data_IF_802861573798
#
_entry.id   IF_802861573798
#
_cell.length_a   1.000
_cell.length_b   1.000
_cell.length_c   1.000
_cell.angle_alpha   90.00
_cell.angle_beta   90.00
_cell.angle_gamma   90.00
#
_symmetry.space_group_name_H-M   'P 1'
#
loop_
_entity.id
_entity.type
_entity.pdbx_description
1 polymer ?
#
# COMPACT_ATOMS: atom_id res chain seq x y z
N UNK A 1 8.17 15.28 -0.03
CA UNK A 1 8.94 15.67 1.39
C UNK A 1 8.50 14.50 1.75
N UNK A 2 8.74 14.09 2.30
CA UNK A 2 9.26 12.82 2.90
C UNK A 2 8.72 12.55 4.56
N UNK A 3 7.61 12.59 4.84
CA UNK A 3 6.95 13.39 5.59
C UNK A 3 6.43 11.95 6.86
N UNK A 4 7.31 11.04 6.34
CA UNK A 4 7.10 10.02 6.90
C UNK A 4 8.75 9.02 7.51
N UNK A 5 9.79 9.56 6.86
CA UNK A 5 10.80 9.16 6.92
C UNK A 5 10.92 8.16 8.41
N UNK A 6 10.48 8.75 9.26
CA UNK A 6 10.65 8.40 10.64
C UNK A 6 10.34 6.65 10.50
N UNK A 7 8.43 6.41 9.97
CA UNK A 7 8.43 5.40 10.18
C UNK A 7 8.61 4.61 9.17
N UNK A 8 9.05 4.73 8.28
CA UNK A 8 9.52 4.18 7.10
C UNK A 8 11.06 3.43 7.45
N UNK A 9 11.51 4.33 8.05
CA UNK A 9 13.27 4.31 8.49
C UNK A 9 13.28 3.17 9.48
N UNK A 10 12.06 3.25 10.83
CA UNK A 10 12.20 2.01 11.53
C UNK A 10 11.19 0.82 10.98
N UNK A 11 10.62 1.12 10.34
CA UNK A 11 10.14 -0.37 9.85
C UNK A 11 11.35 -1.29 9.15
N UNK A 12 11.82 -0.35 7.91
CA UNK A 12 12.97 -1.08 6.98
C UNK A 12 14.42 -1.43 8.09
N UNK A 13 14.43 -0.72 9.61
CA UNK A 13 15.40 -1.09 10.31
C UNK A 13 15.11 -2.52 11.23
N UNK A 14 13.78 -2.76 11.57
CA UNK A 14 13.00 -4.10 11.32
C UNK A 14 13.20 -5.13 11.13
N UNK A 15 13.00 -4.60 9.82
CA UNK A 15 12.90 -5.55 8.64
C UNK A 15 14.13 -5.89 8.30
N UNK A 16 15.37 -5.66 8.56
CA UNK A 16 16.36 -6.19 8.36
C UNK A 16 17.04 -7.33 7.51
N UNK A 17 16.74 -8.43 8.31
CA UNK A 17 16.39 -9.82 7.66
C UNK A 17 15.07 -10.46 6.89
N UNK A 18 14.33 -9.86 6.95
CA UNK A 18 13.26 -9.79 5.98
C UNK A 18 12.69 -8.70 5.00
N UNK A 19 13.44 -8.92 3.77
CA UNK A 19 13.31 -7.66 2.45
C UNK A 19 13.71 -9.06 1.26
N UNK A 20 12.31 -8.41 0.73
CA UNK A 20 11.86 -9.33 -0.22
C UNK A 20 11.64 -8.48 -1.51
N UNK A 21 12.07 -8.82 -2.75
CA UNK A 21 11.86 -8.19 -4.27
C UNK A 21 10.77 -9.01 -4.79
N UNK A 22 9.63 -8.41 -4.98
CA UNK A 22 8.72 -8.94 -6.36
C UNK A 22 9.12 -8.09 -7.65
N UNK A 23 9.45 -9.26 -8.23
CA UNK A 23 10.07 -8.89 -9.92
C UNK A 23 9.44 -9.40 -10.74
N UNK A 24 8.31 -8.33 -11.93
CA UNK A 24 7.82 -8.90 -12.86
C UNK A 24 8.63 -8.14 -14.16
N UNK A 25 8.93 -9.34 -14.70
CA UNK A 25 9.64 -9.15 -15.91
C UNK A 25 8.67 -7.93 -17.34
N UNK A 26 9.36 -7.38 -18.11
CA UNK A 26 8.78 -6.79 -18.87
C UNK A 26 7.74 -7.33 -19.86
N UNK A 27 6.59 -7.01 -20.73
CA UNK A 27 5.09 -7.32 -21.16
C UNK A 27 5.00 -8.53 -20.69
N UNK A 28 4.43 -8.87 -19.16
CA UNK A 28 4.06 -9.51 -18.70
C UNK A 28 3.01 -9.34 -18.09
N UNK A 29 1.35 -10.64 -18.76
CA UNK A 29 0.44 -10.35 -18.86
C UNK A 29 -0.16 -11.47 -18.12
N UNK A 30 -1.44 -11.28 -17.21
CA UNK A 30 -2.21 -12.04 -16.39
C UNK A 30 -3.55 -12.02 -16.12
N UNK A 31 -3.91 -12.99 -16.69
CA UNK A 31 -5.63 -12.95 -16.39
C UNK A 31 -6.28 -13.11 -14.70
N UNK A 32 -5.29 -13.90 -14.09
CA UNK A 32 -5.36 -14.21 -12.75
C UNK A 32 -4.20 -13.56 -12.06
N UNK A 33 -5.11 -12.83 -11.03
CA UNK A 33 -4.21 -12.23 -10.04
C UNK A 33 -3.02 -13.06 -9.52
N UNK A 34 -2.08 -12.21 -9.14
CA UNK A 34 -0.52 -12.43 -8.59
C UNK A 34 -1.45 -12.16 -6.63
N UNK A 35 -1.06 -13.70 -5.80
CA UNK A 35 -1.56 -13.10 -4.51
C UNK A 35 -0.26 -13.05 -3.76
N UNK A 36 0.20 -12.38 -3.25
CA UNK A 36 1.27 -12.40 -1.81
C UNK A 36 0.57 -12.78 -0.80
N UNK A 37 0.31 -13.63 0.02
CA UNK A 37 -0.11 -14.20 1.21
C UNK A 37 0.90 -13.76 2.62
N UNK A 38 0.60 -13.23 3.28
CA UNK A 38 1.04 -12.39 4.49
C UNK A 38 0.80 -13.06 5.89
N UNK A 39 1.45 -13.96 6.18
CA UNK A 39 1.04 -14.30 7.74
C UNK A 39 1.68 -13.94 8.24
N UNK A 40 1.34 -13.03 9.36
CA UNK A 40 2.15 -12.30 10.86
C UNK A 40 2.57 -13.41 11.71
N UNK A 41 1.80 -14.60 12.30
CA UNK A 41 2.17 -15.24 12.84
C UNK A 41 1.67 -14.69 14.47
N UNK A 42 1.98 -14.72 15.31
CA UNK A 42 1.55 -14.51 16.57
C UNK A 42 2.86 -13.55 17.43
N UNK A 43 3.94 -13.49 16.73
CA UNK A 43 5.20 -12.59 17.11
C UNK A 43 5.69 -11.47 16.58
N UNK A 44 5.63 -10.17 16.72
CA UNK A 44 6.24 -9.15 16.82
C UNK A 44 6.81 -9.00 14.93
N UNK A 45 6.31 -8.66 13.72
CA UNK A 45 7.16 -8.53 12.62
C UNK A 45 7.28 -7.78 11.88
N UNK A 46 8.15 -7.29 11.10
CA UNK A 46 8.45 -6.51 10.08
C UNK A 46 8.93 -7.16 8.91
N UNK A 47 8.93 -6.62 7.54
CA UNK A 47 9.01 -6.79 6.55
C UNK A 47 9.45 -5.53 5.25
N UNK A 48 10.10 -5.68 4.50
CA UNK A 48 10.15 -4.86 3.53
C UNK A 48 10.05 -5.39 1.84
N UNK A 49 8.80 -4.98 1.29
CA UNK A 49 8.79 -5.80 0.12
C UNK A 49 8.88 -4.32 -1.19
N UNK A 50 10.14 -4.88 -2.32
CA UNK A 50 10.55 -3.67 -2.83
C UNK A 50 9.39 -4.48 -4.29
N UNK A 51 8.67 -3.71 -4.83
CA UNK A 51 8.35 -3.90 -6.09
C UNK A 51 9.14 -3.34 -7.32
N UNK A 52 9.83 -4.27 -8.48
CA UNK A 52 10.00 -4.40 -9.52
C UNK A 52 9.57 -4.41 -10.86
N UNK A 53 8.17 -3.88 -11.33
CA UNK A 53 7.12 -4.23 -12.37
C UNK A 53 7.95 -3.35 -13.53
N UNK A 54 8.01 -4.34 -14.29
CA UNK A 54 8.67 -3.71 -15.65
C UNK A 54 7.89 -2.98 -16.60
N UNK A 55 7.87 -2.79 -17.97
CA UNK A 55 7.19 -1.94 -18.82
C UNK A 55 6.05 -2.64 -19.52
N UNK A 56 5.33 -2.34 -19.45
CA UNK A 56 3.76 -2.85 -20.46
C UNK A 56 3.52 -4.05 -20.11
N UNK A 57 3.38 -4.15 -18.55
CA UNK A 57 2.87 -5.39 -17.64
C UNK A 57 1.57 -4.90 -17.52
N UNK A 58 0.61 -5.82 -18.00
CA UNK A 58 -1.36 -6.10 -17.32
C UNK A 58 -1.72 -7.18 -16.59
N UNK A 59 -1.69 -7.27 -15.44
CA UNK A 59 -2.04 -7.65 -14.26
C UNK A 59 -2.70 -7.14 -13.00
N UNK A 60 -3.29 -8.09 -11.94
CA UNK A 60 -4.22 -7.55 -10.52
C UNK A 60 -2.65 -8.24 -9.69
N UNK A 61 -2.17 -7.49 -8.76
CA UNK A 61 -1.41 -7.51 -7.38
C UNK A 61 -2.48 -7.99 -6.22
N UNK A 62 -2.46 -8.88 -5.53
CA UNK A 62 -3.53 -8.99 -4.05
C UNK A 62 -2.48 -8.89 -3.36
N UNK A 63 -1.91 -7.73 -1.99
CA UNK A 63 -1.25 -8.18 -0.71
C UNK A 63 -2.20 -8.52 0.08
N UNK A 64 -2.08 -9.57 1.02
CA UNK A 64 -3.31 -10.21 2.00
C UNK A 64 -2.11 -10.08 3.15
N UNK A 65 -2.23 -9.49 4.37
CA UNK A 65 -1.53 -9.12 5.54
C UNK A 65 -2.81 -9.74 6.67
N UNK A 66 -2.77 -10.72 7.11
CA UNK A 66 -3.56 -11.54 8.51
C UNK A 66 -2.26 -12.21 9.43
N UNK A 67 -3.04 -12.79 10.28
CA UNK A 67 -2.01 -13.28 11.56
C UNK A 67 -2.88 -12.83 12.98
N UNK A 68 -2.23 -12.45 14.20
CA UNK A 68 -2.57 -11.84 15.25
C UNK A 68 -0.80 -11.35 16.22
N UNK A 69 -0.04 -11.13 15.53
CA UNK A 69 1.07 -10.45 15.78
C UNK A 69 0.66 -9.68 16.79
N UNK A 70 1.71 -8.98 17.79
CA UNK A 70 1.23 -7.74 18.22
C UNK A 70 1.67 -6.71 17.95
N UNK A 71 2.32 -6.34 17.08
CA UNK A 71 3.30 -5.38 16.21
C UNK A 71 3.34 -6.06 14.60
N UNK A 72 3.17 -5.44 13.83
CA UNK A 72 3.50 -5.65 12.46
C UNK A 72 4.05 -4.48 11.55
N UNK A 73 5.00 -4.04 11.37
CA UNK A 73 5.81 -3.13 9.61
C UNK A 73 6.13 -4.10 8.61
N UNK A 74 4.96 -3.15 8.02
CA UNK A 74 5.28 -3.26 6.52
C UNK A 74 5.75 -2.22 5.49
N UNK A 75 6.39 -2.02 5.22
CA UNK A 75 7.04 -1.36 3.95
C UNK A 75 7.11 -1.67 3.06
N UNK A 76 6.59 -1.11 1.89
CA UNK A 76 6.73 -1.21 -0.03
C UNK A 76 6.84 -0.23 -0.25
N UNK A 77 8.23 -0.50 -1.03
CA UNK A 77 8.47 0.38 -1.97
C UNK A 77 8.79 0.24 -3.46
N UNK A 78 9.18 1.28 -4.67
CA UNK A 78 9.49 0.21 -6.06
C UNK A 78 8.76 1.32 -7.26
N UNK A 79 8.75 0.80 -7.89
CA UNK A 79 8.38 1.48 -8.93
C UNK A 79 7.27 0.44 -9.99
N UNK A 80 6.18 0.78 -10.68
CA UNK A 80 5.28 0.56 -11.88
C UNK A 80 6.08 1.11 -13.41
N UNK A 81 6.42 0.30 -14.11
CA UNK A 81 7.02 0.86 -15.07
C UNK A 81 6.25 1.02 -16.08
N UNK A 82 7.28 1.64 -17.25
CA UNK A 82 5.97 2.75 -18.15
C UNK A 82 5.21 1.52 -19.12
N UNK A 83 4.35 2.45 -18.96
CA UNK A 83 2.82 1.68 -19.94
C UNK A 83 2.16 0.87 -19.29
N UNK A 84 2.46 0.11 -18.30
CA UNK A 84 1.92 -0.88 -17.39
C UNK A 84 0.55 -0.33 -16.60
N UNK A 85 -0.49 -1.54 -17.00
CA UNK A 85 -2.16 -1.33 -16.18
C UNK A 85 -1.83 -2.67 -15.05
N UNK A 86 -2.03 -1.48 -13.88
CA UNK A 86 -2.26 -2.61 -12.63
C UNK A 86 -3.26 -2.34 -11.84
N UNK A 87 -3.87 -3.54 -11.04
CA UNK A 87 -4.79 -3.46 -10.28
C UNK A 87 -4.07 -4.01 -9.17
N UNK A 88 -3.88 -2.89 -7.91
CA UNK A 88 -2.99 -3.50 -6.89
C UNK A 88 -3.71 -3.11 -5.64
N UNK A 89 -3.67 -4.27 -5.25
CA UNK A 89 -4.88 -4.18 -3.74
C UNK A 89 -4.26 -4.65 -1.96
N UNK A 90 -4.39 -4.08 -1.33
CA UNK A 90 -3.68 -4.72 -0.03
C UNK A 90 -4.48 -4.48 0.71
N UNK A 91 -4.95 -5.99 1.46
CA UNK A 91 -5.75 -6.50 2.52
C UNK A 91 -4.95 -6.22 3.90
N UNK A 92 -5.40 -5.21 4.89
CA UNK A 92 -4.83 -5.39 5.81
C UNK A 92 -6.31 -5.73 6.98
N UNK A 93 -6.04 -7.53 7.66
CA UNK A 93 -6.71 -8.02 8.22
C UNK A 93 -5.92 -8.59 9.43
N UNK A 94 -5.68 -8.01 10.32
CA UNK A 94 -4.79 -8.55 11.40
C UNK A 94 -6.07 -8.59 12.41
N UNK A 95 -5.57 -9.75 13.08
CA UNK A 95 -6.65 -10.10 14.29
C UNK A 95 -6.50 -9.08 15.52
N UNK A 96 -5.65 -8.44 15.88
CA UNK A 96 -4.99 -7.69 17.31
C UNK A 96 -3.91 -6.83 16.77
N UNK A 97 -3.37 -6.01 17.32
CA UNK A 97 -2.52 -5.45 17.36
C UNK A 97 -2.28 -4.22 16.83
N UNK A 98 -0.90 -3.50 16.38
CA UNK A 98 -0.46 -2.42 15.59
C UNK A 98 -0.21 -3.00 14.67
N UNK A 99 -0.84 -2.35 12.97
CA UNK A 99 -0.02 -2.11 11.96
C UNK A 99 0.61 -1.13 11.65
N UNK A 100 1.70 -0.63 11.00
CA UNK A 100 2.43 -0.01 10.62
C UNK A 100 2.55 -0.31 8.88
N UNK A 101 2.04 0.53 8.28
CA UNK A 101 2.03 0.13 6.99
C UNK A 101 2.67 1.72 6.14
N UNK A 102 3.76 1.56 5.66
CA UNK A 102 4.32 2.61 4.73
C UNK A 102 4.20 1.99 3.40
N UNK A 103 3.98 2.81 2.31
CA UNK A 103 4.06 2.48 1.03
C UNK A 103 4.70 3.57 -0.33
N UNK A 104 5.18 3.62 -0.70
CA UNK A 104 6.29 4.75 -1.59
C UNK A 104 6.75 4.29 -3.03
N UNK A 105 5.91 4.17 -3.85
CA UNK A 105 5.77 4.13 -5.24
C UNK A 105 5.65 4.58 -6.33
N UNK A 106 6.19 4.68 -7.12
CA UNK A 106 6.81 5.35 -8.35
C UNK A 106 6.05 5.32 -9.27
N UNK A 107 5.23 5.68 -10.54
CA UNK A 107 4.41 5.52 -11.46
C UNK A 107 5.07 6.41 -12.26
N UNK A 108 5.44 5.21 -13.50
CA UNK A 108 5.84 5.44 -14.45
C UNK A 108 5.49 5.95 -15.82
N UNK A 109 5.86 5.99 -16.98
CA UNK A 109 4.83 7.30 -17.93
C UNK A 109 3.86 6.26 -18.74
N UNK A 110 2.78 7.11 -18.77
CA UNK A 110 1.84 6.05 -19.47
C UNK A 110 1.38 5.27 -18.53
N UNK A 111 1.79 4.99 -17.44
CA UNK A 111 1.27 3.67 -16.53
C UNK A 111 -0.42 4.18 -16.23
N UNK A 112 -0.91 3.32 -15.93
CA UNK A 112 -2.73 2.98 -15.23
C UNK A 112 -2.62 1.91 -13.94
N UNK A 113 -3.04 3.02 -13.32
CA UNK A 113 -2.75 2.19 -11.62
C UNK A 113 -4.10 2.21 -11.21
N UNK A 114 -4.58 0.82 -10.22
CA UNK A 114 -5.84 1.30 -9.32
C UNK A 114 -5.16 0.92 -8.23
N UNK A 115 -4.98 1.78 -7.18
CA UNK A 115 -4.52 1.73 -5.88
C UNK A 115 -5.41 1.00 -5.31
N UNK A 116 -5.97 -0.10 -4.14
CA UNK A 116 -6.75 -0.62 -3.43
C UNK A 116 -6.27 -0.46 -1.97
N UNK A 117 -6.88 0.06 -1.01
CA UNK A 117 -6.56 -0.61 0.28
C UNK A 117 -7.78 -0.78 1.12
N UNK A 118 -7.67 -2.07 1.60
CA UNK A 118 -8.85 -2.16 2.38
C UNK A 118 -8.41 -2.55 3.85
N UNK A 119 -8.91 -2.27 4.70
CA UNK A 119 -8.21 -1.75 6.11
C UNK A 119 -9.45 -2.12 7.12
N UNK A 120 -8.95 -3.35 7.91
CA UNK A 120 -10.11 -4.01 9.19
C UNK A 120 -9.31 -4.75 10.02
N UNK A 121 -9.66 -5.37 10.91
CA UNK A 121 -8.82 -6.26 12.35
C UNK A 121 -8.10 -5.88 13.10
N UNK A 122 -7.08 -4.69 12.58
CA UNK A 122 -5.77 -4.44 13.81
C UNK A 122 -6.44 -3.37 15.00
N UNK A 123 -6.00 -3.53 15.75
CA UNK A 123 -6.57 -2.27 17.06
C UNK A 123 -6.01 -1.01 16.82
N UNK A 124 -4.96 -0.99 16.05
CA UNK A 124 -4.51 0.27 15.97
C UNK A 124 -3.83 -0.09 14.42
N UNK A 125 -4.08 0.79 13.48
CA UNK A 125 -3.30 1.28 12.31
C UNK A 125 -2.95 2.61 11.70
N UNK A 126 -1.77 2.43 11.59
CA UNK A 126 -1.13 3.73 10.55
C UNK A 126 -0.61 3.49 9.44
N UNK A 127 -1.27 4.07 8.42
CA UNK A 127 -0.70 3.83 7.27
C UNK A 127 -0.22 5.14 6.66
N UNK A 128 1.07 5.08 5.54
CA UNK A 128 1.21 6.40 4.69
C UNK A 128 1.72 5.81 2.87
N UNK A 129 0.34 6.52 2.52
CA UNK A 129 0.49 5.61 1.32
C UNK A 129 0.50 6.88 0.14
N UNK A 130 2.26 6.53 -0.41
CA UNK A 130 2.73 7.66 -1.36
C UNK A 130 3.03 7.07 -2.76
N UNK A 131 2.04 8.06 -3.48
CA UNK A 131 2.50 7.71 -4.71
C UNK A 131 3.38 8.92 -5.26
N UNK A 132 4.17 8.63 -6.45
CA UNK A 132 4.84 9.72 -6.94
C UNK A 132 4.91 9.01 -8.31
N UNK A 133 4.12 10.35 -9.01
CA UNK A 133 4.12 10.42 -10.58
C UNK A 133 5.41 11.40 -11.39
N UNK A 134 6.21 10.75 -11.49
CA UNK A 134 7.70 12.03 -12.07
C UNK A 134 7.56 11.68 -13.36
N UNK A 135 6.53 10.35 -14.00
CA UNK A 135 6.71 10.38 -15.33
C UNK A 135 5.39 11.31 -16.42
N UNK A 136 5.44 11.64 -16.87
CA UNK A 136 3.88 12.23 -18.10
C UNK A 136 2.72 10.95 -18.20
N UNK A 137 2.13 11.68 -18.41
CA UNK A 137 0.88 10.69 -18.85
C UNK A 137 0.27 9.31 -17.93
N UNK A 138 0.43 9.35 -16.48
CA UNK A 138 0.65 8.89 -15.37
C UNK A 138 -0.95 8.66 -14.73
N UNK A 139 -1.43 7.58 -14.78
CA UNK A 139 -3.04 7.93 -14.23
C UNK A 139 -2.61 6.98 -13.17
N UNK A 140 -3.76 7.52 -11.60
CA UNK A 140 -3.84 6.62 -10.24
C UNK A 140 -5.25 6.76 -9.99
N UNK A 141 -5.91 5.66 -9.78
CA UNK A 141 -7.47 5.80 -9.16
C UNK A 141 -6.71 5.12 -7.47
N UNK A 142 -6.92 5.78 -6.57
CA UNK A 142 -6.64 5.65 -4.83
C UNK A 142 -7.99 5.19 -4.72
N UNK A 143 -8.04 4.26 -3.95
CA UNK A 143 -9.23 3.31 -3.52
C UNK A 143 -9.31 3.30 -2.08
N UNK A 144 -10.07 3.53 -1.23
CA UNK A 144 -9.81 2.88 0.73
C UNK A 144 -11.24 2.93 0.89
N UNK A 145 -11.43 1.04 1.13
CA UNK A 145 -12.74 0.92 2.10
C UNK A 145 -11.85 0.50 3.36
N UNK A 146 -12.43 1.42 4.54
CA UNK A 146 -12.30 0.85 5.66
C UNK A 146 -13.01 0.59 6.80
N UNK A 147 -13.02 -0.33 7.60
CA UNK A 147 -14.25 -0.65 8.47
C UNK A 147 -13.50 -0.92 9.70
N UNK A 148 -13.94 0.00 10.64
CA UNK A 148 -13.95 0.03 12.16
C UNK A 148 -14.46 0.04 12.84
N UNK A 149 -14.50 -1.37 13.94
CA UNK A 149 -15.43 -1.49 15.51
C UNK A 149 -14.89 -0.98 16.51
N UNK A 150 -15.78 -1.40 17.53
CA UNK A 150 -15.34 -1.37 19.03
C UNK A 150 -14.15 -0.22 19.46
N UNK A 151 -13.17 -0.87 19.57
CA UNK A 151 -11.99 0.72 20.29
C UNK A 151 -11.07 0.90 19.40
N UNK A 152 -11.48 0.34 18.60
CA UNK A 152 -10.16 0.79 16.78
C UNK A 152 -10.00 1.78 16.60
N UNK A 153 -8.56 1.96 15.92
CA UNK A 153 -8.14 3.29 15.78
C UNK A 153 -7.05 3.16 14.47
N UNK A 154 -7.91 3.86 13.13
CA UNK A 154 -7.02 3.76 11.81
C UNK A 154 -7.11 4.69 11.18
N UNK A 155 -5.75 5.14 11.14
CA UNK A 155 -4.88 6.30 10.57
C UNK A 155 -4.93 5.88 9.20
N UNK A 156 -4.80 6.78 7.70
CA UNK A 156 -4.59 6.36 6.59
C UNK A 156 -4.33 7.87 6.39
N UNK A 157 -2.85 7.98 5.84
CA UNK A 157 -2.60 9.19 5.07
C UNK A 157 -2.23 8.49 3.86
N UNK A 158 -2.78 9.57 2.57
CA UNK A 158 -2.63 9.27 1.10
C UNK A 158 -1.75 10.91 0.97
N UNK A 159 -1.00 10.52 0.23
CA UNK A 159 0.19 11.63 -0.77
C UNK A 159 -0.12 11.41 -2.08
N UNK A 160 -0.16 11.91 -3.11
CA UNK A 160 -0.11 11.93 -4.32
C UNK A 160 0.84 13.19 -4.65
N UNK A 161 2.33 12.68 -5.68
CA UNK A 161 2.64 14.20 -5.90
C UNK A 161 2.91 13.63 -7.63
N UNK A 162 2.39 15.02 -8.16
CA UNK A 162 2.12 15.26 -9.61
C UNK A 162 3.66 16.26 -9.95
N UNK A 163 4.60 15.44 -10.21
CA UNK A 163 5.98 16.04 -10.78
C UNK A 163 5.81 16.15 -11.81
N UNK A 164 5.31 15.35 -12.45
CA UNK A 164 5.47 15.61 -14.63
C UNK A 164 3.77 15.83 -14.44
N UNK A 165 3.73 16.90 -16.10
CA UNK A 165 2.93 17.06 -16.77
C UNK A 165 1.83 16.19 -17.15
N UNK A 166 0.54 16.44 -17.52
CA UNK A 166 -0.31 14.88 -18.28
C UNK A 166 -1.12 14.13 -17.11
N UNK A 167 -0.28 14.40 -16.24
CA UNK A 167 -0.98 12.93 -15.09
C UNK A 167 -2.08 13.26 -14.50
N UNK A 168 -2.75 12.00 -14.17
CA UNK A 168 -4.20 12.38 -13.54
C UNK A 168 -4.23 11.27 -12.10
N UNK A 169 -4.48 12.21 -11.18
CA UNK A 169 -5.34 11.45 -10.12
C UNK A 169 -6.44 11.09 -9.73
N UNK A 170 -7.01 10.30 -9.12
CA UNK A 170 -8.30 10.22 -8.46
C UNK A 170 -8.18 9.58 -6.71
N UNK A 171 -8.99 10.14 -5.96
CA UNK A 171 -8.99 9.63 -4.82
C UNK A 171 -10.31 9.09 -3.87
N UNK A 172 -10.92 8.32 -3.86
CA UNK A 172 -12.03 7.68 -3.51
C UNK A 172 -12.02 7.03 -2.04
N UNK A 173 -12.36 7.49 -1.28
CA UNK A 173 -12.13 6.79 0.04
C UNK A 173 -13.38 6.69 1.20
N UNK A 174 -13.77 5.59 1.27
CA UNK A 174 -14.72 5.13 2.12
C UNK A 174 -14.62 4.79 3.84
N UNK A 175 -15.25 4.98 4.46
CA UNK A 175 -14.77 4.60 6.30
C UNK A 175 -16.25 4.28 6.49
N UNK A 176 -16.73 3.30 7.50
CA UNK A 176 -17.58 3.15 8.20
C UNK A 176 -17.28 2.76 9.63
N UNK A 177 -17.98 3.01 10.86
CA UNK A 177 -16.81 2.85 12.01
C UNK A 177 -18.58 2.68 13.07
N UNK A 178 -18.22 1.56 13.63
CA UNK A 178 -19.31 1.25 14.74
C UNK A 178 -18.28 1.23 16.33
N UNK A 179 -19.10 1.11 17.61
CA UNK A 179 -18.90 1.14 18.51
C UNK A 179 -18.26 2.35 18.71
N UNK A 180 -17.14 2.46 19.26
CA UNK A 180 -16.49 3.88 20.02
C UNK A 180 -15.28 3.97 18.79
N UNK A 181 -15.13 3.27 17.81
CA UNK A 181 -14.05 3.50 16.89
C UNK A 181 -13.50 4.45 16.37
N UNK A 182 -12.28 4.80 15.70
CA UNK A 182 -12.20 6.19 15.73
C UNK A 182 -11.37 5.74 13.71
N UNK A 183 -11.67 6.27 12.88
CA UNK A 183 -11.34 6.13 11.63
C UNK A 183 -10.33 7.81 10.88
N UNK A 184 -9.41 8.40 11.08
CA UNK A 184 -9.17 9.23 10.16
C UNK A 184 -8.54 9.30 8.52
N UNK A 185 -8.92 9.91 7.55
CA UNK A 185 -8.61 9.78 6.52
C UNK A 185 -8.00 11.07 5.71
N UNK A 186 -6.78 11.12 5.51
CA UNK A 186 -5.94 12.21 5.36
C UNK A 186 -5.91 12.41 3.64
N UNK A 187 -6.49 12.70 2.65
CA UNK A 187 -5.38 13.38 1.31
C UNK A 187 -4.71 14.19 1.05
N UNK A 188 -3.52 14.40 0.32
CA UNK A 188 -2.74 15.28 0.24
C UNK A 188 -2.71 15.01 -2.02
N UNK A 189 -2.85 15.95 -2.69
CA UNK A 189 -2.95 15.76 -3.94
C UNK A 189 -1.76 17.13 -4.70
#
# INVERSE_FOLDING_TARGET
>A
PESDEVTASFIRAAAKDSVYTLRVENNFVSNSPVVLDIDTGDSNCALHLTLDVGRNCEFELITQISGAAPWTGFLRTGRIGDGSILNDVVIGHTNTGILLRVDSIAIGRDAQVKAGTVSSGSERTKADLRYKMGETGGHLNVLGSILSAKEMHLDHHIEIHHDAPETFSRLDWHSACGGNSRTVGTGML
#
